data_IF_836980613023
#
_entry.id   IF_836980613023
#
_cell.length_a   1.000
_cell.length_b   1.000
_cell.length_c   1.000
_cell.angle_alpha   90.00
_cell.angle_beta   90.00
_cell.angle_gamma   90.00
#
_symmetry.space_group_name_H-M   'P 1'
#
loop_
_entity.id
_entity.type
_entity.pdbx_description
1 polymer ?
#
# COMPACT_ATOMS: atom_id res chain seq x y z
N UNK A 1 11.73 31.10 -15.05
CA UNK A 1 11.72 30.25 -14.06
C UNK A 1 10.62 29.09 -13.83
N UNK A 2 11.05 28.01 -14.15
CA UNK A 2 10.30 27.15 -14.59
C UNK A 2 10.23 26.24 -12.85
N UNK A 3 9.12 26.96 -12.40
CA UNK A 3 8.57 26.62 -10.41
C UNK A 3 8.87 24.81 -10.81
N UNK A 4 9.85 23.93 -10.55
CA UNK A 4 9.90 22.56 -9.91
C UNK A 4 8.99 22.30 -9.31
N UNK A 5 7.70 21.79 -9.55
CA UNK A 5 6.79 21.73 -8.65
C UNK A 5 7.62 20.34 -7.40
N UNK A 6 7.07 20.74 -6.11
CA UNK A 6 7.92 19.87 -5.37
C UNK A 6 7.00 18.43 -5.19
N UNK A 7 7.79 17.60 -5.19
CA UNK A 7 7.45 15.89 -5.47
C UNK A 7 6.81 15.68 -4.23
N UNK A 8 5.66 15.35 -3.60
CA UNK A 8 4.73 15.03 -2.17
C UNK A 8 3.59 14.02 -2.63
N UNK A 9 3.75 12.86 -1.07
CA UNK A 9 2.95 12.37 -1.51
C UNK A 9 1.25 12.56 -1.14
N UNK A 10 0.71 11.93 -1.86
CA UNK A 10 -1.21 11.98 -2.02
C UNK A 10 -1.65 11.01 -1.70
N UNK A 11 -1.60 10.09 -1.34
CA UNK A 11 -2.17 8.97 -0.82
C UNK A 11 -1.16 7.52 -0.49
N UNK A 12 -2.05 6.82 -0.18
CA UNK A 12 -1.28 5.44 0.28
C UNK A 12 -1.97 4.13 0.25
N UNK A 13 -1.60 2.98 -0.01
CA UNK A 13 -2.48 1.78 -0.15
C UNK A 13 -1.92 0.95 0.68
N UNK A 14 -2.18 0.31 1.75
CA UNK A 14 -1.71 -0.46 2.44
C UNK A 14 -1.18 -2.05 2.19
N UNK A 15 -0.16 -2.74 2.91
CA UNK A 15 -0.85 -4.54 2.56
C UNK A 15 -0.81 -4.83 1.30
N UNK A 16 -0.24 -4.27 0.03
CA UNK A 16 0.08 -4.80 -0.87
C UNK A 16 1.11 -5.92 -1.03
N UNK A 17 0.63 -7.19 -1.48
CA UNK A 17 1.65 -8.05 -1.87
C UNK A 17 1.39 -8.88 -3.09
N UNK A 18 2.76 -9.21 -3.27
CA UNK A 18 3.14 -10.23 -4.36
C UNK A 18 3.92 -10.94 -4.34
N UNK A 19 3.51 -12.10 -5.04
CA UNK A 19 4.68 -13.00 -5.25
C UNK A 19 6.35 -13.10 -5.50
N UNK A 20 7.14 -12.97 -5.05
CA UNK A 20 8.61 -13.23 -5.52
C UNK A 20 9.48 -13.84 -5.81
N UNK A 21 8.92 -15.72 -5.44
CA UNK A 21 8.89 -16.97 -6.24
C UNK A 21 8.09 -17.44 -6.14
N UNK A 22 8.38 -19.34 -6.00
CA UNK A 22 7.22 -20.39 -5.98
C UNK A 22 6.54 -20.34 -4.41
N UNK A 23 7.32 -20.00 -3.43
CA UNK A 23 6.85 -19.72 -1.58
C UNK A 23 7.02 -18.82 -1.21
N UNK A 24 7.51 -17.41 -1.99
CA UNK A 24 7.87 -16.70 -0.73
C UNK A 24 7.02 -15.03 -1.85
N UNK A 25 6.34 -14.31 -0.85
CA UNK A 25 5.71 -13.24 -1.42
C UNK A 25 6.34 -11.96 -0.51
N UNK A 26 6.53 -10.77 -1.11
CA UNK A 26 6.66 -9.30 -0.37
C UNK A 26 5.41 -8.28 -0.54
N UNK A 27 5.89 -7.76 1.10
CA UNK A 27 4.75 -6.99 1.05
C UNK A 27 5.01 -5.91 1.14
N UNK A 28 3.86 -4.15 0.25
CA UNK A 28 4.42 -3.31 0.60
C UNK A 28 3.38 -2.33 0.78
N UNK A 29 3.59 -1.54 0.70
CA UNK A 29 2.43 -0.35 0.80
C UNK A 29 3.30 0.51 -0.05
N UNK A 30 1.59 0.79 -1.05
CA UNK A 30 2.25 1.88 -2.20
C UNK A 30 1.87 3.03 -1.76
N UNK A 31 2.80 4.18 -2.21
CA UNK A 31 2.85 5.16 -2.06
C UNK A 31 2.62 6.03 -3.33
N UNK A 32 1.63 6.50 -3.59
CA UNK A 32 1.16 7.63 -4.65
C UNK A 32 1.55 8.91 -4.32
N UNK A 33 2.81 9.46 -5.31
CA UNK A 33 3.02 10.66 -5.10
C UNK A 33 2.22 11.65 -6.61
N UNK A 34 2.60 12.69 -6.37
CA UNK A 34 2.52 13.72 -7.37
C UNK A 34 2.76 13.41 -8.89
N UNK A 35 3.74 12.78 -9.00
CA UNK A 35 5.03 12.15 -10.13
C UNK A 35 5.01 10.69 -10.03
N UNK A 36 5.23 9.61 -9.30
CA UNK A 36 5.36 8.27 -9.18
C UNK A 36 4.77 7.51 -8.30
N UNK A 37 4.92 6.38 -8.45
CA UNK A 37 4.35 5.40 -7.20
C UNK A 37 5.56 4.74 -6.48
N UNK A 38 5.51 4.61 -5.75
CA UNK A 38 6.79 4.14 -4.71
C UNK A 38 5.88 3.03 -4.40
N UNK A 39 6.95 2.07 -4.18
CA UNK A 39 7.15 0.68 -3.57
C UNK A 39 7.87 0.59 -1.94
N UNK A 40 7.22 1.04 -0.89
CA UNK A 40 7.83 0.99 0.22
C UNK A 40 7.42 -0.46 1.28
N UNK A 41 8.74 -1.11 1.00
CA UNK A 41 8.32 -2.63 1.39
C UNK A 41 8.67 -2.44 2.40
N UNK A 42 7.81 -3.26 3.31
CA UNK A 42 7.35 -3.81 4.46
C UNK A 42 8.36 -5.22 4.87
N UNK A 43 9.26 -4.87 5.76
CA UNK A 43 9.88 -5.68 6.71
C UNK A 43 9.49 -5.63 8.27
N UNK A 44 9.92 -7.10 8.62
CA UNK A 44 9.44 -7.73 9.88
C UNK A 44 9.92 -6.44 10.87
N UNK A 45 11.03 -5.83 10.63
CA UNK A 45 11.38 -4.68 11.68
C UNK A 45 10.49 -3.57 11.95
N UNK A 46 10.18 -3.27 10.35
CA UNK A 46 9.68 -1.66 10.54
C UNK A 46 8.67 -2.48 10.98
N UNK A 47 7.82 -3.47 10.50
CA UNK A 47 6.25 -3.98 11.03
C UNK A 47 6.22 -4.51 13.01
N UNK A 48 7.27 -4.60 13.63
CA UNK A 48 7.27 -4.54 14.74
C UNK A 48 7.59 -3.47 15.88
N UNK A 49 8.30 -2.44 15.41
CA UNK A 49 9.30 -1.00 15.86
C UNK A 49 7.33 -0.77 15.22
N UNK A 50 7.11 -0.65 14.79
CA UNK A 50 5.15 0.23 14.79
C UNK A 50 4.63 -0.59 15.78
N UNK A 51 4.42 -1.64 15.63
CA UNK A 51 3.25 -2.69 16.99
C UNK A 51 4.10 -2.29 18.03
N UNK A 52 5.23 -1.94 18.54
CA UNK A 52 5.87 -1.67 19.73
C UNK A 52 5.15 -0.24 19.83
N UNK A 53 5.23 0.75 18.99
CA UNK A 53 5.05 2.01 19.51
C UNK A 53 3.45 2.28 19.50
N UNK A 54 2.58 1.00 18.44
CA UNK A 54 0.99 1.14 18.74
C UNK A 54 0.86 0.76 19.82
N UNK A 55 1.13 -0.39 20.48
CA UNK A 55 0.94 -0.67 21.94
C UNK A 55 1.14 0.16 22.89
N UNK A 56 2.55 0.69 22.71
CA UNK A 56 2.54 1.86 23.94
C UNK A 56 2.14 3.17 23.62
N UNK A 57 1.54 3.55 22.75
CA UNK A 57 0.32 4.70 22.83
C UNK A 57 -0.97 4.23 23.27
N UNK A 58 -1.19 2.90 22.52
CA UNK A 58 -2.49 2.65 23.58
C UNK A 58 -2.70 2.46 24.80
N UNK A 59 -1.50 2.01 25.52
CA UNK A 59 -1.45 1.66 26.99
C UNK A 59 -1.33 3.53 27.70
N UNK A 60 -0.76 4.11 27.01
CA UNK A 60 -0.48 5.33 27.66
C UNK A 60 -2.30 6.34 27.14
N UNK A 61 -3.42 5.68 26.50
CA UNK A 61 -4.48 6.42 25.86
C UNK A 61 -5.86 5.54 26.61
N UNK A 62 -5.36 4.56 27.61
CA UNK A 62 -6.64 3.74 28.91
C UNK A 62 -7.18 2.94 27.19
N UNK A 63 -7.29 2.65 26.18
CA UNK A 63 -7.86 2.06 25.20
C UNK A 63 -8.25 0.60 25.28
N UNK A 64 -9.90 0.64 25.84
CA UNK A 64 -9.70 -1.14 26.22
C UNK A 64 -10.25 -1.84 24.85
N UNK A 65 -9.72 -3.01 24.99
CA UNK A 65 -9.92 -4.11 23.90
C UNK A 65 -10.71 -4.18 23.04
N UNK A 66 -10.11 -3.53 22.29
CA UNK A 66 -10.64 -3.75 20.40
C UNK A 66 -10.06 -5.15 20.14
N UNK A 67 -10.81 -6.07 19.53
CA UNK A 67 -9.88 -7.34 19.24
C UNK A 67 -9.33 -7.35 18.20
N UNK A 68 -8.18 -8.74 18.12
CA UNK A 68 -7.06 -8.52 17.54
C UNK A 68 -7.40 -8.48 15.94
N UNK A 69 -8.27 -8.67 15.61
CA UNK A 69 -8.07 -8.54 13.83
C UNK A 69 -8.63 -6.55 13.96
N UNK A 70 -9.37 -5.92 14.70
CA UNK A 70 -9.25 -4.61 14.20
C UNK A 70 -7.93 -4.15 14.53
N UNK A 71 -7.16 -4.46 15.57
CA UNK A 71 -5.93 -3.68 15.83
C UNK A 71 -5.16 -4.17 14.86
N UNK A 72 -5.05 -5.14 14.34
CA UNK A 72 -4.09 -5.37 13.17
C UNK A 72 -4.08 -4.21 11.93
N UNK A 73 -5.39 -4.53 11.52
CA UNK A 73 -5.70 -3.66 10.38
C UNK A 73 -5.49 -1.79 10.57
N UNK A 74 -5.94 -1.53 11.82
CA UNK A 74 -5.83 -0.22 12.31
C UNK A 74 -4.25 -0.28 12.42
N UNK A 75 -2.84 -1.42 12.71
CA UNK A 75 -2.02 -1.37 12.79
C UNK A 75 -1.20 -0.83 11.32
N UNK A 76 -1.56 -1.84 10.11
CA UNK A 76 -1.15 -1.85 9.48
C UNK A 76 -1.46 -0.36 8.06
N UNK A 77 -2.68 0.08 9.02
CA UNK A 77 -3.34 1.59 8.06
C UNK A 77 -2.65 2.33 8.81
N UNK A 78 -2.55 2.65 9.83
CA UNK A 78 -1.57 3.49 11.01
C UNK A 78 0.51 3.67 10.19
N UNK A 79 0.57 2.72 9.81
CA UNK A 79 1.91 2.42 9.70
C UNK A 79 2.04 2.99 8.39
N UNK A 80 1.19 2.67 7.31
CA UNK A 80 0.77 3.28 5.88
C UNK A 80 0.63 4.80 6.47
N UNK A 81 0.13 5.43 6.93
CA UNK A 81 -0.56 6.54 6.89
C UNK A 81 0.95 7.85 7.60
N UNK A 82 1.84 6.88 7.96
CA UNK A 82 3.50 7.50 8.52
C UNK A 82 4.05 8.21 6.80
N UNK A 83 3.62 8.05 5.93
CA UNK A 83 4.20 7.99 4.77
C UNK A 83 3.77 9.31 4.42
N UNK A 84 2.32 9.39 4.43
CA UNK A 84 1.94 10.63 4.37
C UNK A 84 2.65 12.50 4.66
N UNK A 85 3.22 11.90 5.57
CA UNK A 85 3.90 13.17 6.23
C UNK A 85 5.36 12.98 6.34
N UNK A 86 5.92 12.07 5.03
CA UNK A 86 7.58 12.08 4.67
C UNK A 86 7.80 12.10 3.51
N UNK A 87 8.83 13.00 3.19
CA UNK A 87 9.76 13.25 2.00
C UNK A 87 9.39 12.47 1.07
N UNK A 88 9.24 12.02 0.09
CA UNK A 88 9.15 10.83 -0.88
C UNK A 88 10.68 10.29 -0.85
N UNK A 89 12.00 11.18 -0.93
CA UNK A 89 13.49 10.76 -1.02
C UNK A 89 13.44 9.81 0.37
N UNK A 90 12.88 10.35 1.33
CA UNK A 90 13.21 9.58 2.65
C UNK A 90 12.39 8.53 2.79
N UNK A 91 11.14 8.34 1.95
CA UNK A 91 10.45 7.09 1.94
C UNK A 91 11.47 5.78 0.93
N UNK A 92 12.08 6.33 -0.10
CA UNK A 92 13.16 5.40 -0.84
C UNK A 92 14.28 5.23 -0.06
N UNK A 93 14.57 5.85 1.01
CA UNK A 93 15.95 5.45 1.47
C UNK A 93 15.91 4.55 2.40
N UNK A 94 14.62 4.65 3.24
CA UNK A 94 13.55 3.73 4.65
C UNK A 94 14.44 2.35 4.26
N UNK A 95 14.50 1.73 3.04
CA UNK A 95 14.81 0.61 3.15
C UNK A 95 15.47 0.30 1.70
N UNK A 96 16.27 -0.94 1.35
CA UNK A 96 17.03 -0.95 0.39
C UNK A 96 16.14 -1.87 -1.04
N UNK A 97 14.59 -2.47 -0.13
CA UNK A 97 14.20 -3.12 -1.05
C UNK A 97 12.79 -1.83 -1.51
N UNK A 98 13.30 -0.80 -1.44
CA UNK A 98 12.32 0.29 -1.70
C UNK A 98 12.38 0.88 -3.26
N UNK A 99 11.35 0.93 -3.95
CA UNK A 99 11.88 1.21 -5.64
C UNK A 99 10.58 1.93 -5.98
N UNK A 100 10.50 2.73 -7.28
CA UNK A 100 9.49 3.39 -7.81
C UNK A 100 9.22 2.98 -9.31
N UNK A 101 8.32 3.75 -9.55
CA UNK A 101 7.94 3.42 -11.03
C UNK A 101 7.08 4.54 -11.63
N UNK A 102 7.90 5.58 -12.86
CA UNK A 102 7.75 6.75 -13.21
C UNK A 102 5.99 6.33 -14.17
N UNK A 103 5.54 7.29 -14.40
CA UNK A 103 4.14 7.19 -15.63
C UNK A 103 5.08 6.36 -16.66
N UNK A 104 6.33 7.03 -17.01
CA UNK A 104 6.33 6.95 -18.85
C UNK A 104 6.87 5.78 -18.99
N UNK A 105 7.15 4.83 -17.74
CA UNK A 105 7.58 3.72 -17.61
C UNK A 105 6.16 2.78 -17.72
N UNK A 106 4.79 3.04 -17.17
CA UNK A 106 3.74 1.96 -16.90
C UNK A 106 3.07 2.36 -18.26
N UNK A 107 2.90 0.84 -18.96
CA UNK A 107 1.89 1.21 -19.81
C UNK A 107 0.20 0.43 -19.37
N UNK A 108 -0.23 0.15 -18.69
CA UNK A 108 -1.35 0.20 -17.62
C UNK A 108 -1.14 -0.09 -16.22
N UNK A 109 -2.46 0.69 -15.60
CA UNK A 109 -2.58 0.41 -13.97
C UNK A 109 -4.06 -0.04 -13.94
N UNK A 110 -4.33 -1.59 -13.46
CA UNK A 110 -5.50 -1.84 -13.58
C UNK A 110 -6.00 -1.86 -11.93
N UNK A 111 -6.98 -1.51 -11.68
CA UNK A 111 -7.67 -1.76 -10.28
C UNK A 111 -8.93 -2.70 -10.13
N UNK A 112 -8.56 -3.83 -9.57
CA UNK A 112 -9.78 -4.67 -9.87
C UNK A 112 -10.26 -4.91 -7.58
N UNK A 113 -11.53 -4.95 -7.58
CA UNK A 113 -12.19 -5.69 -6.61
C UNK A 113 -12.14 -6.83 -6.71
N UNK A 114 -11.76 -7.79 -6.22
CA UNK A 114 -11.91 -9.67 -5.44
C UNK A 114 -12.19 -9.46 -4.26
N UNK A 115 -12.76 -10.73 -4.50
CA UNK A 115 -13.27 -11.81 -3.54
C UNK A 115 -12.55 -12.96 -2.69
N UNK A 116 -12.05 -12.82 -1.55
CA UNK A 116 -11.61 -14.49 -1.11
C UNK A 116 -12.44 -14.39 -0.33
N UNK A 117 -12.71 -16.17 -0.51
CA UNK A 117 -13.35 -17.13 0.73
C UNK A 117 -12.45 -17.47 1.70
N UNK A 118 -13.23 -17.00 2.94
CA UNK A 118 -12.39 -17.42 4.41
C UNK A 118 -12.75 -18.67 5.02
N UNK A 119 -13.27 -19.87 3.95
CA UNK A 119 -13.48 -21.37 3.92
C UNK A 119 -14.54 -21.76 3.76
N UNK A 120 -14.32 -23.44 3.74
CA UNK A 120 -15.31 -23.89 3.46
C UNK A 120 -16.89 -23.93 3.95
N UNK A 121 -16.79 -23.20 4.86
CA UNK A 121 -18.63 -23.49 5.31
C UNK A 121 -19.39 -22.20 6.03
N UNK A 122 -18.38 -20.87 5.51
CA UNK A 122 -18.75 -19.38 6.45
C UNK A 122 -18.89 -18.63 4.97
N UNK A 123 -20.26 -18.00 5.22
CA UNK A 123 -20.63 -16.82 4.08
C UNK A 123 -19.86 -15.13 4.47
N UNK A 124 -18.27 -15.66 4.94
CA UNK A 124 -17.53 -14.80 5.03
C UNK A 124 -16.26 -14.48 4.14
N UNK A 125 -16.95 -13.89 2.81
CA UNK A 125 -16.03 -13.79 2.05
C UNK A 125 -15.74 -12.18 1.74
N UNK A 126 -14.08 -11.80 2.31
CA UNK A 126 -13.80 -10.63 2.55
C UNK A 126 -13.05 -9.93 1.17
N UNK A 127 -13.71 -8.59 0.53
CA UNK A 127 -13.04 -7.98 -0.60
C UNK A 127 -11.99 -7.74 0.12
N UNK A 128 -11.07 -7.43 -0.90
CA UNK A 128 -9.78 -7.03 -1.53
C UNK A 128 -9.30 -6.75 -2.89
N UNK A 129 -8.09 -5.64 -2.66
CA UNK A 129 -7.89 -4.85 -4.30
C UNK A 129 -6.82 -5.72 -5.08
N UNK A 130 -7.01 -6.17 -6.47
CA UNK A 130 -6.31 -6.66 -7.32
C UNK A 130 -5.61 -5.30 -7.80
N UNK A 131 -4.24 -4.90 -7.43
CA UNK A 131 -3.98 -4.00 -8.29
C UNK A 131 -2.46 -4.38 -9.30
N UNK A 132 -2.77 -4.48 -10.59
CA UNK A 132 -2.22 -5.14 -12.03
C UNK A 132 -1.38 -3.18 -12.26
N UNK A 133 0.03 -3.97 -12.38
CA UNK A 133 1.05 -2.86 -13.06
C UNK A 133 1.77 -3.55 -14.16
N UNK A 134 1.32 -3.10 -15.15
CA UNK A 134 1.84 -3.08 -16.45
C UNK A 134 3.08 -2.28 -16.94
N UNK A 135 4.29 -2.76 -17.07
CA UNK A 135 5.66 -1.62 -17.71
C UNK A 135 6.17 -2.09 -18.31
N UNK A 136 7.03 -0.93 -18.90
CA UNK A 136 7.50 -1.95 -20.15
C UNK A 136 8.69 -3.18 -20.11
N UNK A 137 9.14 -3.16 -18.72
CA UNK A 137 9.66 -4.28 -17.88
C UNK A 137 8.82 -5.32 -17.87
N UNK A 138 7.58 -5.52 -17.72
CA UNK A 138 6.66 -6.90 -17.44
C UNK A 138 5.66 -6.39 -16.52
N UNK A 139 5.04 -7.57 -16.08
CA UNK A 139 3.53 -7.35 -15.70
C UNK A 139 3.64 -7.50 -14.10
N UNK A 140 3.17 -7.06 -13.49
CA UNK A 140 3.55 -7.36 -11.65
C UNK A 140 2.22 -7.55 -11.28
N UNK A 141 1.22 -8.60 -10.23
CA UNK A 141 -0.22 -7.69 -9.75
C UNK A 141 0.51 -8.17 -7.98
N UNK A 142 -0.13 -6.84 -7.30
CA UNK A 142 -0.82 -6.78 -5.76
C UNK A 142 -1.87 -7.26 -5.41
N UNK A 143 -1.74 -7.97 -4.61
CA UNK A 143 -3.04 -7.80 -3.50
C UNK A 143 -3.32 -7.95 -2.27
N UNK A 144 -3.85 -6.75 -1.96
CA UNK A 144 -4.66 -6.21 -0.66
C UNK A 144 -4.66 -7.17 0.16
N UNK A 145 -4.48 -6.48 1.39
CA UNK A 145 -5.32 -7.45 3.31
C UNK A 145 -6.76 -6.95 2.71
N UNK A 146 -7.16 -6.07 2.48
CA UNK A 146 -8.75 -5.34 2.52
C UNK A 146 -8.81 -4.61 1.53
N UNK A 147 -10.08 -4.19 1.42
CA UNK A 147 -10.79 -2.75 0.77
C UNK A 147 -10.58 -1.30 1.28
N UNK A 148 -9.54 -0.87 1.38
CA UNK A 148 -8.84 0.07 2.06
C UNK A 148 -7.68 0.80 1.57
N UNK A 149 -8.30 2.10 0.90
CA UNK A 149 -8.93 2.62 0.39
C UNK A 149 -10.06 1.97 -0.53
N UNK A 150 -10.89 1.52 -0.90
CA UNK A 150 -11.96 1.16 -1.97
C UNK A 150 -11.80 1.27 -3.51
N UNK A 151 -12.40 0.34 -4.12
CA UNK A 151 -11.50 0.35 -5.48
C UNK A 151 -11.69 1.47 -6.08
N UNK A 152 -12.92 2.04 -5.97
CA UNK A 152 -13.40 3.64 -6.80
C UNK A 152 -11.76 4.55 -6.36
N UNK A 153 -11.76 4.86 -4.89
CA UNK A 153 -10.93 5.69 -4.45
C UNK A 153 -9.47 5.23 -4.59
N UNK A 154 -9.17 3.91 -4.83
CA UNK A 154 -8.03 3.47 -5.35
C UNK A 154 -7.22 4.23 -6.64
N UNK A 155 -8.47 3.74 -7.69
CA UNK A 155 -8.67 4.57 -8.87
C UNK A 155 -8.30 5.83 -9.09
N UNK A 156 -9.03 6.83 -8.21
CA UNK A 156 -8.88 8.17 -8.16
C UNK A 156 -7.70 8.43 -8.01
N UNK A 157 -7.52 7.79 -6.88
CA UNK A 157 -5.65 8.41 -6.42
C UNK A 157 -5.05 7.95 -7.61
N UNK A 158 -4.53 6.97 -7.77
CA UNK A 158 -3.61 6.58 -9.35
C UNK A 158 -4.07 7.58 -10.64
N UNK A 159 -5.45 8.20 -10.68
CA UNK A 159 -5.32 8.69 -11.53
C UNK A 159 -4.72 9.88 -11.70
N UNK A 160 -4.48 10.40 -10.65
CA UNK A 160 -4.19 11.85 -10.19
C UNK A 160 -2.57 11.60 -10.59
N UNK A 161 -2.06 10.76 -10.75
CA UNK A 161 -0.42 10.43 -11.29
C UNK A 161 -0.64 10.05 -12.70
N UNK A 162 -1.20 8.77 -12.86
CA UNK A 162 -1.39 7.88 -14.01
C UNK A 162 -2.34 8.72 -15.08
N UNK A 163 -3.41 9.35 -14.89
CA UNK A 163 -3.96 9.75 -15.80
C UNK A 163 -5.04 8.77 -16.25
N UNK A 164 -5.11 8.84 -17.45
CA UNK A 164 -5.40 7.83 -18.75
C UNK A 164 -5.37 6.19 -18.55
N UNK A 165 -4.00 6.10 -17.56
CA UNK A 165 -3.34 4.77 -17.95
C UNK A 165 -4.43 3.80 -17.05
N UNK A 166 -5.08 4.23 -16.35
CA UNK A 166 -5.76 3.72 -14.89
C UNK A 166 -6.84 3.21 -15.27
N UNK A 167 -7.40 1.64 -15.38
CA UNK A 167 -8.23 0.97 -15.68
C UNK A 167 -9.06 0.76 -14.27
#
# INVERSE_FOLDING_TARGET
MTTSAVEVVIGVIPSAKTKTGMFSTAAYTLVVTNYRLIFARMTNDLVKQNTERVRAEAKAGGAGFFGQWGAQLKAAFAFAQRYLAMEPAAILAESPGNGFVDPSQVRQLKVERKWRSAGSDDDNSQAYLRIIIETTAGKTTYDTDGETPNANDAKLLFSRTFGALVR
#
